data_IF_583414282013
#
_entry.id   IF_583414282013
#
_cell.length_a   1.000
_cell.length_b   1.000
_cell.length_c   1.000
_cell.angle_alpha   90.00
_cell.angle_beta   90.00
_cell.angle_gamma   90.00
#
_symmetry.space_group_name_H-M   'P 1'
#
loop_
_entity.id
_entity.type
_entity.pdbx_description
1 polymer ?
#
# COMPACT_ATOMS: atom_id res chain seq x y z
N UNK A 1 -0.29 -22.56 -5.69
CA UNK A 1 0.26 -21.49 -4.20
C UNK A 1 1.40 -20.98 -5.49
N UNK A 2 2.40 -21.73 -6.38
CA UNK A 2 3.75 -20.85 -6.79
C UNK A 2 3.46 -19.79 -7.73
N UNK A 3 2.25 -19.51 -8.54
CA UNK A 3 2.11 -18.23 -9.14
C UNK A 3 2.47 -16.98 -7.95
N UNK A 4 1.67 -17.60 -6.77
CA UNK A 4 1.39 -16.24 -5.56
C UNK A 4 2.64 -15.64 -4.93
N UNK A 5 4.08 -16.90 -5.24
CA UNK A 5 5.12 -16.47 -5.15
C UNK A 5 5.98 -16.33 -5.86
N UNK A 6 5.60 -16.39 -7.43
CA UNK A 6 6.38 -16.13 -8.83
C UNK A 6 6.82 -14.38 -8.50
N UNK A 7 7.98 -14.32 -8.42
CA UNK A 7 8.63 -12.93 -9.11
C UNK A 7 8.04 -12.15 -10.31
N UNK A 8 7.92 -11.59 -10.43
CA UNK A 8 7.45 -10.21 -11.68
C UNK A 8 8.48 -9.41 -11.71
N UNK A 9 8.54 -8.53 -12.82
CA UNK A 9 9.61 -7.27 -13.21
C UNK A 9 8.86 -6.55 -12.48
N UNK A 10 7.70 -5.95 -12.37
CA UNK A 10 7.03 -5.02 -11.06
C UNK A 10 7.83 -5.25 -9.61
N UNK A 11 7.55 -6.92 -9.62
CA UNK A 11 7.89 -6.78 -7.75
C UNK A 11 9.34 -7.02 -7.75
N UNK A 12 10.29 -8.01 -8.68
CA UNK A 12 11.40 -7.70 -8.32
C UNK A 12 11.94 -7.76 -7.21
N UNK A 13 11.89 -8.37 -6.35
CA UNK A 13 12.22 -9.07 -4.85
C UNK A 13 13.36 -9.80 -5.04
N UNK A 14 13.90 -10.39 -5.87
CA UNK A 14 15.36 -10.65 -6.20
C UNK A 14 16.98 -9.68 -5.85
N UNK A 15 16.24 -8.34 -6.48
CA UNK A 15 16.60 -7.17 -6.19
C UNK A 15 17.41 -7.04 -4.61
N UNK A 16 19.12 -6.84 -4.69
CA UNK A 16 19.71 -6.78 -3.45
C UNK A 16 19.32 -5.71 -2.73
N UNK A 17 18.80 -4.68 -2.80
CA UNK A 17 18.16 -3.40 -1.96
C UNK A 17 17.33 -4.29 -1.20
N UNK A 18 15.63 -5.12 -2.30
CA UNK A 18 14.88 -5.48 -1.01
C UNK A 18 15.35 -6.93 -0.22
N UNK A 19 16.34 -7.62 -0.67
CA UNK A 19 16.86 -8.65 -0.29
C UNK A 19 17.51 -8.09 1.68
N UNK A 20 18.27 -6.94 1.19
CA UNK A 20 19.10 -6.42 1.99
C UNK A 20 18.21 -6.03 3.21
N UNK A 21 16.83 -5.38 2.90
CA UNK A 21 15.77 -4.70 4.18
C UNK A 21 15.34 -6.06 4.55
N UNK A 22 15.05 -6.91 3.97
CA UNK A 22 14.65 -8.07 4.60
C UNK A 22 15.44 -9.17 5.47
N UNK A 23 16.68 -8.89 4.91
CA UNK A 23 17.38 -9.25 6.20
C UNK A 23 17.63 -8.56 7.69
N UNK A 24 17.94 -7.48 7.44
CA UNK A 24 17.82 -5.92 8.35
C UNK A 24 17.10 -6.12 9.24
N UNK A 25 15.47 -6.36 8.90
CA UNK A 25 14.23 -6.33 9.67
C UNK A 25 14.23 -7.65 10.44
N UNK A 26 15.04 -8.59 10.00
CA UNK A 26 14.83 -9.76 10.20
C UNK A 26 13.44 -10.63 10.15
N UNK A 27 12.71 -10.21 9.24
CA UNK A 27 11.14 -10.70 8.98
C UNK A 27 10.99 -12.28 8.96
N UNK A 28 11.57 -13.01 8.20
CA UNK A 28 12.08 -14.10 8.00
C UNK A 28 12.25 -15.34 9.73
N UNK A 29 12.41 -14.18 10.29
CA UNK A 29 12.65 -15.27 12.03
C UNK A 29 11.56 -14.87 12.95
N UNK A 30 10.49 -14.30 12.26
CA UNK A 30 8.79 -13.68 12.99
C UNK A 30 8.22 -15.20 12.58
N UNK A 31 7.27 -15.27 12.95
CA UNK A 31 5.98 -15.97 12.68
C UNK A 31 5.70 -15.00 11.68
N UNK A 32 4.45 -16.19 10.93
CA UNK A 32 4.00 -15.88 10.00
C UNK A 32 3.18 -14.52 10.07
N UNK A 33 2.28 -14.39 11.15
CA UNK A 33 1.34 -13.01 11.74
C UNK A 33 2.46 -12.15 11.78
N UNK A 34 3.26 -12.32 12.90
CA UNK A 34 4.14 -10.84 13.33
C UNK A 34 4.54 -10.55 11.86
N UNK A 35 5.34 -11.39 10.59
CA UNK A 35 6.27 -11.29 10.05
C UNK A 35 5.52 -10.00 9.24
N UNK A 36 3.74 -10.51 8.35
CA UNK A 36 2.74 -9.92 7.71
C UNK A 36 2.49 -8.37 7.94
N UNK A 37 2.63 -8.59 9.90
CA UNK A 37 1.86 -7.25 10.09
C UNK A 37 3.50 -5.84 10.30
N UNK A 38 5.01 -6.95 10.35
CA UNK A 38 5.46 -5.80 10.46
C UNK A 38 5.88 -5.74 8.84
N UNK A 39 6.10 -6.09 7.93
CA UNK A 39 5.85 -5.88 6.68
C UNK A 39 5.12 -4.80 6.46
N UNK A 40 3.81 -4.95 6.94
CA UNK A 40 2.72 -3.82 6.45
C UNK A 40 2.65 -2.66 7.63
N UNK A 41 3.46 -2.38 8.86
CA UNK A 41 3.63 -1.43 9.11
C UNK A 41 4.39 -0.93 8.55
N UNK A 42 5.88 -1.49 7.70
CA UNK A 42 6.89 -0.91 7.38
C UNK A 42 6.41 -0.06 6.56
N UNK A 43 5.90 -1.06 4.93
CA UNK A 43 5.18 0.20 3.73
C UNK A 43 4.17 0.70 4.14
N UNK A 44 3.13 0.77 5.32
CA UNK A 44 2.47 1.73 5.75
C UNK A 44 3.03 3.18 6.38
N UNK A 45 3.93 3.04 7.52
CA UNK A 45 4.53 4.09 8.35
C UNK A 45 6.04 4.53 7.91
N UNK A 46 7.13 3.12 7.35
CA UNK A 46 8.12 4.04 7.13
C UNK A 46 7.93 4.22 5.84
N UNK A 47 6.98 4.13 4.77
CA UNK A 47 7.10 4.63 3.16
C UNK A 47 6.11 5.72 3.52
N UNK A 48 6.60 6.83 2.77
CA UNK A 48 5.40 8.25 3.11
C UNK A 48 4.58 8.24 1.78
N UNK A 49 3.23 9.00 2.40
CA UNK A 49 2.01 9.17 1.06
C UNK A 49 2.60 9.85 0.20
N UNK A 50 2.92 9.47 -1.17
CA UNK A 50 3.32 10.69 -1.97
C UNK A 50 2.32 9.95 -3.28
N UNK A 51 2.84 10.41 -4.31
CA UNK A 51 2.80 10.29 -5.85
C UNK A 51 3.64 9.98 -6.49
N UNK A 52 4.28 8.74 -7.24
CA UNK A 52 5.39 8.62 -8.02
C UNK A 52 5.07 8.92 -9.52
N UNK A 53 6.21 8.77 -10.16
CA UNK A 53 5.90 9.62 -12.05
C UNK A 53 4.86 8.29 -12.44
N UNK A 54 4.90 6.76 -12.19
CA UNK A 54 4.06 6.14 -13.11
C UNK A 54 3.86 4.72 -12.33
N UNK A 55 2.81 4.11 -12.15
CA UNK A 55 1.75 3.20 -11.09
C UNK A 55 3.07 1.76 -11.75
N UNK A 56 3.63 1.83 -12.51
CA UNK A 56 4.11 0.64 -13.27
C UNK A 56 5.58 0.53 -12.82
N UNK A 57 6.34 1.21 -12.18
CA UNK A 57 7.67 1.14 -11.22
C UNK A 57 7.54 -0.42 -10.31
N UNK A 58 8.93 -0.62 -10.61
CA UNK A 58 9.76 -1.54 -9.95
C UNK A 58 9.36 -1.22 -8.02
N UNK A 59 9.06 -2.32 -7.07
CA UNK A 59 9.17 -2.45 -5.71
C UNK A 59 10.35 -1.85 -5.28
N UNK A 60 11.35 -1.85 -5.98
CA UNK A 60 12.70 -1.34 -5.95
C UNK A 60 13.00 -0.06 -5.86
N UNK A 61 12.51 0.43 -7.16
CA UNK A 61 11.84 2.22 -7.19
C UNK A 61 11.07 2.48 -6.33
N UNK A 62 10.50 2.12 -5.58
CA UNK A 62 8.95 2.62 -4.78
C UNK A 62 9.75 2.71 -2.99
N UNK A 63 11.09 1.53 -3.26
CA UNK A 63 11.80 1.51 -2.03
C UNK A 63 12.37 2.45 -1.74
N UNK A 64 13.28 2.85 -3.00
CA UNK A 64 14.44 3.59 -3.14
C UNK A 64 14.08 5.20 -3.22
N UNK A 65 12.61 5.27 -3.64
CA UNK A 65 11.79 6.44 -3.66
C UNK A 65 11.47 6.93 -2.02
N UNK A 66 11.49 5.91 -1.55
CA UNK A 66 10.83 5.99 0.18
C UNK A 66 9.43 6.57 0.45
N UNK A 67 8.62 6.49 -1.02
CA UNK A 67 7.01 7.30 -0.69
C UNK A 67 6.68 6.57 -1.77
N UNK A 68 5.40 6.25 -1.72
CA UNK A 68 4.13 5.66 -2.79
C UNK A 68 2.57 6.19 -2.70
N UNK A 69 1.64 5.90 -3.37
CA UNK A 69 0.18 5.74 -3.66
C UNK A 69 -0.10 4.16 -3.32
N UNK A 70 -1.50 3.63 -3.62
CA UNK A 70 -1.92 3.09 -3.20
C UNK A 70 -1.28 1.52 -4.28
N UNK A 71 -1.07 1.82 -5.22
CA UNK A 71 -0.81 1.34 -6.14
C UNK A 71 0.93 0.59 -6.39
N UNK A 72 1.57 1.78 -5.78
CA UNK A 72 3.17 1.53 -5.59
C UNK A 72 3.40 1.31 -4.34
N UNK A 73 2.89 1.37 -3.08
CA UNK A 73 3.03 0.56 -1.87
C UNK A 73 2.28 -0.35 -2.10
N UNK A 74 0.79 -0.64 -2.80
CA UNK A 74 0.52 -2.15 -2.85
C UNK A 74 1.61 -3.21 -3.47
N UNK A 75 2.69 -3.03 -4.97
CA UNK A 75 3.88 -3.07 -5.41
C UNK A 75 4.79 -3.21 -4.39
N UNK A 76 4.69 -2.77 -3.35
CA UNK A 76 5.82 -2.81 -2.51
C UNK A 76 5.98 -4.20 -1.42
N UNK A 77 4.41 -4.00 -0.98
CA UNK A 77 3.65 -4.96 0.19
C UNK A 77 3.79 -5.93 -0.39
N UNK A 78 3.66 -6.14 -1.36
CA UNK A 78 3.54 -7.85 -1.95
C UNK A 78 4.67 -8.38 -2.63
N UNK A 79 5.81 -7.46 -3.40
CA UNK A 79 7.15 -7.83 -2.72
C UNK A 79 7.61 -8.25 -1.59
N UNK A 80 7.93 -7.39 -0.56
CA UNK A 80 8.33 -7.94 0.34
C UNK A 80 7.88 -9.25 1.15
N UNK A 81 5.90 -8.99 1.34
CA UNK A 81 5.32 -10.46 1.17
C UNK A 81 6.45 -11.96 0.41
N UNK A 82 6.02 -11.62 -0.67
CA UNK A 82 6.56 -12.85 -1.51
C UNK A 82 8.02 -12.83 -1.34
N UNK A 83 9.03 -11.94 -0.68
CA UNK A 83 10.62 -12.09 -0.86
C UNK A 83 10.94 -13.01 0.93
N UNK A 84 9.17 -12.93 1.69
CA UNK A 84 9.29 -13.26 2.84
C UNK A 84 8.41 -14.71 2.63
N UNK A 85 8.54 -15.42 1.57
CA UNK A 85 7.46 -16.59 1.29
C UNK A 85 6.14 -16.96 1.53
N UNK A 86 5.62 -15.32 1.77
CA UNK A 86 3.71 -15.18 1.90
C UNK A 86 2.87 -15.14 0.79
N UNK A 87 2.78 -16.28 0.30
CA UNK A 87 1.61 -15.99 -1.03
C UNK A 87 0.77 -14.65 -0.64
N UNK A 88 0.43 -13.82 -1.90
CA UNK A 88 -0.51 -13.06 -1.57
C UNK A 88 -0.61 -12.39 -3.52
N UNK A 89 -2.24 -12.03 -3.20
CA UNK A 89 -2.51 -11.13 -4.60
C UNK A 89 -2.82 -10.10 -4.64
N UNK A 90 -3.21 -9.37 -5.99
CA UNK A 90 -3.84 -7.82 -6.12
C UNK A 90 -4.78 -7.97 -6.53
N UNK A 91 -6.05 -6.79 -6.27
CA UNK A 91 -7.03 -6.87 -6.61
C UNK A 91 -7.04 -5.52 -6.98
N UNK A 92 -7.90 -5.20 -8.32
CA UNK A 92 -8.29 -3.47 -8.57
C UNK A 92 -9.32 -3.27 -9.45
N UNK A 93 -9.70 -2.24 -9.01
CA UNK A 93 -10.63 -1.58 -9.24
C UNK A 93 -11.04 -0.08 -9.23
N UNK A 94 -11.65 0.48 -10.16
CA UNK A 94 -11.61 1.65 -10.22
C UNK A 94 -12.92 3.08 -9.28
N UNK A 95 -12.01 3.45 -8.37
CA UNK A 95 -12.88 4.29 -7.77
C UNK A 95 -13.32 5.99 -8.16
N UNK A 96 -14.06 6.90 -7.51
CA UNK A 96 -14.52 8.09 -7.83
C UNK A 96 -12.63 9.24 -7.52
N UNK A 97 -12.49 9.74 -8.14
CA UNK A 97 -11.45 10.99 -7.68
C UNK A 97 -11.54 11.28 -7.13
N UNK A 98 -13.10 11.89 -6.52
CA UNK A 98 -13.25 12.39 -4.86
C UNK A 98 -12.51 11.86 -3.94
N UNK A 99 -12.25 10.51 -3.63
CA UNK A 99 -10.56 10.42 -2.46
C UNK A 99 -9.62 10.99 -2.59
N UNK A 100 -9.42 11.43 -3.73
CA UNK A 100 -7.74 12.35 -4.15
C UNK A 100 -8.24 13.53 -3.76
N UNK A 101 -8.96 14.11 -3.67
CA UNK A 101 -10.06 15.81 -2.95
C UNK A 101 -8.76 15.96 -1.88
N UNK A 102 -8.10 17.18 -2.20
CA UNK A 102 -7.33 17.69 -0.55
C UNK A 102 -6.03 16.99 -0.68
N UNK A 103 -5.69 15.53 -1.54
CA UNK A 103 -4.41 14.83 -1.89
C UNK A 103 -3.85 15.93 -2.74
N UNK A 104 -4.84 15.86 -4.05
CA UNK A 104 -4.40 16.68 -5.14
C UNK A 104 -5.07 18.32 -4.69
N UNK A 105 -4.66 19.03 -4.97
CA UNK A 105 -5.31 20.34 -5.55
C UNK A 105 -5.17 21.06 -6.87
N UNK A 106 -5.82 22.22 -7.26
CA UNK A 106 -5.93 22.88 -7.71
C UNK A 106 -6.10 22.78 -9.23
N UNK A 107 -4.99 22.86 -10.82
CA UNK A 107 -5.38 22.24 -11.47
C UNK A 107 -5.30 20.53 -12.17
N UNK A 108 -4.40 20.02 -10.86
CA UNK A 108 -4.09 18.82 -11.06
C UNK A 108 -5.42 17.93 -10.85
N UNK A 109 -6.12 18.47 -10.18
CA UNK A 109 -7.54 17.82 -9.41
C UNK A 109 -8.42 17.81 -10.55
N UNK A 110 -8.39 18.89 -11.30
CA UNK A 110 -9.24 19.21 -12.27
C UNK A 110 -9.10 18.23 -13.77
N UNK A 111 -7.73 18.01 -13.89
CA UNK A 111 -6.80 17.30 -15.27
C UNK A 111 -7.05 15.82 -14.52
N UNK A 112 -7.23 15.04 -13.21
CA UNK A 112 -7.67 14.10 -13.14
C UNK A 112 -8.77 13.30 -13.61
N UNK A 113 -8.59 12.10 -14.25
CA UNK A 113 -9.49 11.23 -14.71
C UNK A 113 -10.71 11.27 -13.79
N UNK A 114 -11.89 11.30 -13.87
CA UNK A 114 -12.70 10.96 -13.33
C UNK A 114 -13.03 9.52 -12.08
N UNK A 115 -12.79 8.49 -12.96
CA UNK A 115 -12.42 6.99 -12.05
C UNK A 115 -10.62 6.88 -11.96
N UNK A 116 -10.06 6.79 -11.24
CA UNK A 116 -8.82 6.19 -10.72
C UNK A 116 -8.77 4.70 -10.05
N UNK A 117 -7.86 4.09 -10.61
CA UNK A 117 -7.20 2.67 -10.26
C UNK A 117 -6.71 2.39 -9.17
N UNK A 118 -7.23 1.91 -7.95
CA UNK A 118 -7.47 1.42 -6.49
C UNK A 118 -7.03 0.05 -6.45
N UNK A 119 -5.87 -0.46 -5.80
CA UNK A 119 -6.22 -1.68 -5.26
C UNK A 119 -5.89 -2.06 -3.94
N UNK A 120 -5.98 -3.19 -3.59
CA UNK A 120 -5.75 -4.09 -2.32
C UNK A 120 -4.78 -4.99 -2.31
N UNK A 121 -4.03 -5.67 -1.54
CA UNK A 121 -3.23 -7.20 -1.87
C UNK A 121 -3.99 -7.75 -0.13
N UNK A 122 -4.42 -8.80 -1.05
CA UNK A 122 -4.43 -10.38 0.15
C UNK A 122 -3.21 -11.17 0.67
N UNK A 123 -3.57 -11.67 1.55
CA UNK A 123 -2.40 -12.45 1.67
C UNK A 123 -2.86 -13.99 2.00
N UNK A 124 -2.59 -14.68 1.75
CA UNK A 124 -2.64 -16.59 2.08
C UNK A 124 -1.92 -16.69 3.45
N UNK A 125 -3.08 -17.19 4.27
CA UNK A 125 -2.43 -17.87 5.77
C UNK A 125 -3.97 -18.80 6.29
N UNK A 126 -3.72 -19.55 7.05
CA UNK A 126 -3.89 -20.52 7.12
C UNK A 126 -5.57 -20.67 7.26
N UNK A 127 -5.47 -20.86 5.83
CA UNK A 127 -6.21 -21.88 4.78
C UNK A 127 -7.11 -20.78 4.39
N UNK A 128 -6.68 -19.38 4.37
CA UNK A 128 -7.85 -18.33 4.40
C UNK A 128 -6.88 -17.10 3.48
N UNK A 129 -7.99 -16.14 2.25
CA UNK A 129 -7.38 -15.63 2.16
C UNK A 129 -7.64 -14.15 3.03
N UNK A 130 -6.92 -12.88 3.56
CA UNK A 130 -7.07 -12.41 4.56
C UNK A 130 -6.73 -10.59 3.43
N UNK A 131 -7.57 -9.85 3.95
CA UNK A 131 -7.67 -8.46 3.27
C UNK A 131 -6.55 -7.65 3.74
N UNK A 132 -5.44 -7.07 3.40
CA UNK A 132 -4.53 -6.25 3.79
C UNK A 132 -4.58 -4.88 2.83
N UNK A 133 -5.94 -3.92 3.85
CA UNK A 133 -6.28 -2.46 3.19
C UNK A 133 -5.55 -1.63 4.16
N UNK A 134 -5.35 -0.44 3.75
CA UNK A 134 -5.57 0.96 4.73
C UNK A 134 -3.43 0.96 4.58
N UNK A 135 -2.84 0.76 3.65
CA UNK A 135 -0.96 0.49 3.34
C UNK A 135 -1.00 1.74 3.19
N UNK A 136 -1.83 2.66 2.67
CA UNK A 136 -1.65 4.15 1.92
C UNK A 136 -1.36 5.20 3.22
N UNK A 137 -2.31 5.78 4.32
CA UNK A 137 -1.84 6.39 5.24
C UNK A 137 -1.19 5.87 6.32
N UNK A 138 0.06 6.76 6.35
CA UNK A 138 1.06 6.51 7.40
C UNK A 138 0.05 6.97 9.11
N UNK A 139 0.43 6.81 10.42
CA UNK A 139 -0.51 6.52 11.08
C UNK A 139 -0.18 8.20 11.68
N UNK A 140 0.87 9.37 11.06
CA UNK A 140 0.72 10.69 11.32
C UNK A 140 -0.17 11.31 10.71
N UNK A 141 0.14 10.88 9.15
CA UNK A 141 -1.27 11.67 8.29
C UNK A 141 -2.87 11.36 8.50
N UNK A 142 -2.70 10.18 9.41
CA UNK A 142 -3.79 9.80 9.63
C UNK A 142 -4.75 10.21 10.94
N UNK A 143 -3.93 10.44 12.08
CA UNK A 143 -4.19 11.45 12.86
C UNK A 143 -4.55 12.94 12.71
N UNK A 144 -3.53 13.78 11.55
CA UNK A 144 -3.73 14.74 11.55
C UNK A 144 -5.07 15.32 10.61
N UNK A 145 -5.65 14.17 9.67
CA UNK A 145 -6.68 13.95 9.73
C UNK A 145 -7.74 13.57 9.94
N UNK A 146 -7.80 13.04 11.02
CA UNK A 146 -8.97 12.68 12.00
C UNK A 146 -8.60 14.08 12.81
N UNK A 147 -7.57 14.58 13.67
CA UNK A 147 -8.08 15.77 14.20
C UNK A 147 -8.81 16.78 13.19
N UNK A 148 -8.21 17.26 12.21
CA UNK A 148 -8.65 18.04 11.49
C UNK A 148 -10.30 17.69 10.91
N UNK A 149 -10.67 16.87 11.00
CA UNK A 149 -11.89 16.08 11.31
C UNK A 149 -13.26 15.78 12.23
N UNK A 150 -12.64 16.07 13.07
CA UNK A 150 -12.94 15.73 14.22
C UNK A 150 -14.30 15.85 14.74
N UNK A 151 -14.96 16.66 14.01
CA UNK A 151 -16.72 17.27 14.00
C UNK A 151 -17.57 16.11 12.67
N UNK A 152 -16.77 15.61 12.05
CA UNK A 152 -17.34 14.54 10.86
C UNK A 152 -18.08 13.57 12.01
N UNK A 153 -19.27 13.00 11.50
CA UNK A 153 -20.40 11.97 12.31
C UNK A 153 -21.05 11.29 11.40
N UNK A 154 -20.54 11.25 10.16
CA UNK A 154 -21.09 10.83 9.46
C UNK A 154 -20.13 10.44 8.09
N UNK A 155 -20.47 10.43 6.41
CA UNK A 155 -19.78 9.54 6.00
C UNK A 155 -18.17 11.19 5.60
N UNK A 156 -17.44 10.48 5.68
CA UNK A 156 -15.75 11.09 5.06
C UNK A 156 -15.10 10.96 3.89
N UNK A 157 -15.16 11.76 2.77
CA UNK A 157 -14.61 11.17 1.81
C UNK A 157 -13.18 12.70 1.36
N UNK A 158 -12.32 11.60 0.79
CA UNK A 158 -11.09 12.54 0.78
C UNK A 158 -9.85 12.26 1.32
N UNK A 159 -8.71 13.37 1.01
CA UNK A 159 -7.33 13.06 1.34
C UNK A 159 -7.01 11.64 1.45
N UNK A 160 -7.20 10.80 0.55
CA UNK A 160 -7.00 9.51 0.21
C UNK A 160 -8.04 8.27 1.58
N UNK A 161 -8.63 9.00 1.86
CA UNK A 161 -9.50 8.37 3.04
C UNK A 161 -10.87 8.65 2.59
N UNK A 162 -11.72 7.10 2.61
CA UNK A 162 -13.11 7.06 2.96
C UNK A 162 -13.66 6.17 4.31
N UNK A 163 -14.52 6.85 4.96
CA UNK A 163 -15.43 6.15 5.84
C UNK A 163 -16.56 6.08 6.12
N UNK A 164 -17.70 5.14 5.98
CA UNK A 164 -19.07 5.65 6.05
C UNK A 164 -19.33 4.53 7.37
N UNK A 165 -20.19 5.64 8.24
CA UNK A 165 -20.54 5.16 10.06
C UNK A 165 -22.00 4.46 9.50
N UNK A 166 -22.65 3.64 9.51
CA UNK A 166 -23.74 2.76 8.91
C UNK A 166 -24.84 3.85 10.32
#
# INVERSE_FOLDING_TARGET
>A
MNNYLKETEILNYSNPSTQSLVKEKNWMKLDTIERIKSIYNFVRDDIEFGYNISDNITATQVLEDGYGQCNTKATLLMALLRATEIPNRIHGFTIDKALQKGAISGVWYKLSPKNILHSWVEVYVNDTWCFLEGVILDKEYLRKLQEKNKDCKTTFCGYGAYVSFP
#
